data_IF_916514651607
#
_entry.id   IF_916514651607
#
_cell.length_a   1.000
_cell.length_b   1.000
_cell.length_c   1.000
_cell.angle_alpha   90.00
_cell.angle_beta   90.00
_cell.angle_gamma   90.00
#
_symmetry.space_group_name_H-M   'P 1'
#
loop_
_entity.id
_entity.type
_entity.pdbx_description
1 polymer ?
#
# COMPACT_ATOMS: atom_id res chain seq x y z
N UNK A 1 11.76 -18.44 12.80
CA UNK A 1 10.56 -17.75 13.80
C UNK A 1 9.56 -17.46 13.30
N UNK A 2 8.11 -18.07 13.77
CA UNK A 2 6.52 -18.07 13.28
C UNK A 2 6.12 -16.67 14.55
N UNK A 3 5.79 -15.18 13.31
CA UNK A 3 5.80 -13.80 13.99
C UNK A 3 3.80 -14.00 14.02
N UNK A 4 3.16 -14.77 15.60
CA UNK A 4 1.89 -14.37 15.85
C UNK A 4 1.53 -13.06 16.12
N UNK A 5 -0.12 -12.86 15.25
CA UNK A 5 -1.13 -11.79 15.34
C UNK A 5 -1.69 -11.46 16.27
N UNK A 6 -1.48 -10.11 16.37
CA UNK A 6 -1.91 -8.90 16.89
C UNK A 6 -1.15 -7.63 17.47
N UNK A 7 -0.86 -6.91 16.79
CA UNK A 7 -0.73 -5.40 16.43
C UNK A 7 0.68 -5.62 15.44
N UNK A 8 0.22 -4.43 13.85
CA UNK A 8 1.40 -5.46 12.67
C UNK A 8 2.50 -4.05 12.90
N UNK A 9 2.00 -3.00 13.94
CA UNK A 9 3.54 -2.11 13.64
C UNK A 9 3.98 -1.60 14.68
N UNK A 10 3.47 -1.77 15.51
CA UNK A 10 4.16 -1.48 17.32
C UNK A 10 5.66 -3.00 17.49
N UNK A 11 5.00 -4.22 17.67
CA UNK A 11 5.98 -5.10 17.74
C UNK A 11 6.88 -5.20 16.69
N UNK A 12 6.89 -5.35 15.98
CA UNK A 12 8.14 -4.90 15.14
C UNK A 12 9.17 -4.57 14.91
N UNK A 13 8.64 -2.95 15.75
CA UNK A 13 9.58 -1.71 16.57
C UNK A 13 10.06 -2.10 17.84
N UNK A 14 9.47 -3.35 18.36
CA UNK A 14 9.68 -3.49 19.69
C UNK A 14 10.73 -4.78 19.66
N UNK A 15 10.43 -5.65 18.68
CA UNK A 15 11.97 -6.18 17.93
C UNK A 15 12.79 -5.60 17.44
N UNK A 16 13.24 -4.41 16.98
CA UNK A 16 14.16 -4.03 16.28
C UNK A 16 15.14 -3.50 17.69
N UNK A 17 14.59 -2.83 18.98
CA UNK A 17 14.68 -1.84 19.77
C UNK A 17 15.83 -3.12 20.80
N UNK A 18 15.71 -4.29 20.74
CA UNK A 18 16.49 -5.34 21.20
C UNK A 18 17.78 -5.40 20.36
N UNK A 19 17.76 -5.23 19.14
CA UNK A 19 18.64 -5.95 18.17
C UNK A 19 19.61 -4.63 17.80
N UNK A 20 19.21 -2.99 18.42
CA UNK A 20 19.84 -2.12 18.36
C UNK A 20 21.34 -1.89 19.58
N UNK A 21 20.80 -2.74 20.51
CA UNK A 21 21.60 -3.12 21.49
C UNK A 21 22.74 -4.05 21.47
N UNK A 22 22.63 -4.75 20.57
CA UNK A 22 23.36 -6.26 20.24
C UNK A 22 24.42 -5.30 19.27
N UNK A 23 24.23 -4.56 18.43
CA UNK A 23 25.10 -4.05 16.92
C UNK A 23 26.14 -3.29 17.52
N UNK A 24 26.16 -2.23 18.47
CA UNK A 24 27.32 -1.13 18.97
C UNK A 24 28.35 -1.80 19.04
N UNK A 25 28.45 -3.27 18.91
CA UNK A 25 30.33 -3.53 19.59
C UNK A 25 31.05 -4.14 18.28
N UNK A 26 30.69 -4.00 17.05
CA UNK A 26 31.27 -5.23 15.98
C UNK A 26 31.81 -4.33 14.68
N UNK A 27 31.66 -3.19 14.02
CA UNK A 27 32.35 -2.66 12.94
C UNK A 27 32.96 -1.33 13.07
N UNK A 28 34.35 -1.39 13.12
CA UNK A 28 35.49 -0.32 13.06
C UNK A 28 35.82 0.21 12.17
N UNK A 29 35.36 0.08 10.82
CA UNK A 29 35.40 0.15 9.41
C UNK A 29 33.97 1.54 9.35
N UNK A 30 34.41 2.84 8.87
CA UNK A 30 33.44 3.84 8.51
C UNK A 30 32.96 3.47 7.46
N UNK A 31 34.01 3.35 6.58
CA UNK A 31 33.32 2.89 4.48
C UNK A 31 32.75 1.99 4.65
N UNK A 32 33.21 0.22 5.43
CA UNK A 32 32.53 -0.76 5.46
C UNK A 32 31.00 -0.45 5.61
N UNK A 33 30.56 0.11 6.90
CA UNK A 33 29.65 0.25 7.40
C UNK A 33 28.84 1.12 6.48
N UNK A 34 29.32 2.48 5.93
CA UNK A 34 28.82 3.15 4.88
C UNK A 34 28.28 2.32 3.58
N UNK A 35 28.96 1.21 2.99
CA UNK A 35 28.37 0.31 2.30
C UNK A 35 27.19 -0.48 2.42
N UNK A 36 27.41 -1.00 3.97
CA UNK A 36 26.00 -2.11 4.33
C UNK A 36 25.02 -1.48 4.53
N UNK A 37 25.42 -0.01 5.03
CA UNK A 37 24.12 0.77 5.08
C UNK A 37 23.16 1.17 4.00
N UNK A 38 24.51 1.65 2.77
CA UNK A 38 24.08 1.91 0.97
C UNK A 38 22.78 0.71 0.61
N UNK A 39 23.52 -0.66 0.49
CA UNK A 39 23.28 -1.52 0.15
C UNK A 39 22.05 -2.11 1.40
N UNK A 40 21.74 -1.82 1.92
CA UNK A 40 20.60 -2.28 3.31
C UNK A 40 19.24 -1.48 2.47
N UNK A 41 19.65 -0.13 2.74
CA UNK A 41 18.37 0.97 2.35
C UNK A 41 18.06 0.29 0.90
N UNK A 42 19.26 0.27 -0.18
CA UNK A 42 18.77 0.02 -1.49
C UNK A 42 17.95 -1.34 -1.83
N UNK A 43 18.20 -2.81 -0.76
CA UNK A 43 17.71 -4.21 -0.46
C UNK A 43 16.38 -3.21 -0.37
N UNK A 44 15.55 -2.56 0.67
CA UNK A 44 14.57 -2.37 1.28
C UNK A 44 14.06 -1.20 0.31
N UNK A 45 14.84 -0.45 -0.06
CA UNK A 45 13.60 0.47 -1.58
C UNK A 45 13.18 -0.53 -2.36
N UNK A 46 13.90 -1.60 -3.09
CA UNK A 46 13.93 -2.46 -4.02
C UNK A 46 12.68 -3.60 -3.40
N UNK A 47 12.52 -3.78 -2.23
CA UNK A 47 11.07 -4.42 -1.82
C UNK A 47 10.03 -4.40 -2.80
N UNK A 48 9.89 -5.44 -3.35
CA UNK A 48 8.37 -5.24 -4.41
C UNK A 48 8.26 -4.21 -5.84
N UNK A 49 9.09 -4.06 -6.60
CA UNK A 49 8.72 -3.95 -7.73
C UNK A 49 7.82 -4.66 -8.48
N UNK A 50 8.32 -6.10 -8.80
CA UNK A 50 7.31 -7.23 -8.67
C UNK A 50 5.79 -7.06 -8.63
N UNK A 51 5.84 -6.48 -7.34
CA UNK A 51 4.31 -6.61 -7.03
C UNK A 51 2.96 -5.45 -7.37
N UNK A 52 3.82 -4.65 -7.56
CA UNK A 52 2.81 -3.29 -8.33
C UNK A 52 2.47 -4.14 -9.77
N UNK A 53 3.31 -4.86 -10.42
CA UNK A 53 3.17 -5.07 -12.00
C UNK A 53 2.33 -6.38 -11.85
N UNK A 54 1.98 -7.12 -10.93
CA UNK A 54 1.03 -8.48 -10.63
C UNK A 54 0.21 -8.18 -10.30
N UNK A 55 -0.16 -6.73 -9.60
CA UNK A 55 -1.92 -6.54 -9.65
C UNK A 55 -2.08 -5.74 -10.81
N UNK A 56 -1.50 -4.91 -11.25
CA UNK A 56 -2.14 -4.57 -12.68
C UNK A 56 -2.51 -5.79 -13.79
N UNK A 57 -1.68 -6.89 -14.03
CA UNK A 57 -1.78 -8.25 -14.43
C UNK A 57 -3.08 -8.88 -13.68
N UNK A 58 -3.30 -8.86 -12.46
CA UNK A 58 -4.27 -9.67 -11.41
C UNK A 58 -6.06 -8.69 -12.03
N UNK A 59 -5.53 -7.48 -11.96
CA UNK A 59 -6.74 -6.40 -11.92
C UNK A 59 -7.34 -6.81 -14.30
N UNK A 60 -6.38 -6.87 -14.92
CA UNK A 60 -6.81 -7.01 -16.34
C UNK A 60 -7.13 -8.54 -16.65
N UNK A 61 -6.97 -9.41 -15.72
CA UNK A 61 -7.20 -10.75 -15.97
C UNK A 61 -8.49 -11.22 -15.29
N UNK A 62 -9.15 -10.24 -13.95
CA UNK A 62 -9.83 -10.74 -13.26
C UNK A 62 -10.92 -9.74 -13.11
N UNK A 63 -10.28 -8.47 -13.06
CA UNK A 63 -11.17 -6.92 -13.00
C UNK A 63 -12.55 -6.84 -14.01
N UNK A 64 -13.07 -6.27 -13.66
CA UNK A 64 -14.16 -5.38 -14.62
C UNK A 64 -13.42 -4.16 -15.10
N UNK A 65 -12.93 -4.53 -16.12
CA UNK A 65 -11.97 -3.29 -17.02
C UNK A 65 -13.05 -1.94 -17.30
N UNK A 66 -14.12 -2.75 -17.81
CA UNK A 66 -14.94 -1.45 -18.13
C UNK A 66 -15.35 -0.93 -17.33
N UNK A 67 -15.69 -1.31 -16.03
CA UNK A 67 -16.06 -0.20 -14.78
C UNK A 67 -14.91 0.77 -14.62
N UNK A 68 -13.59 -0.16 -14.56
CA UNK A 68 -12.63 0.75 -14.13
C UNK A 68 -12.49 2.14 -15.23
N UNK A 69 -12.43 1.86 -16.17
CA UNK A 69 -12.69 2.83 -17.29
C UNK A 69 -13.41 4.37 -16.61
N UNK A 70 -14.54 3.59 -16.41
CA UNK A 70 -15.92 4.84 -15.91
C UNK A 70 -15.41 5.30 -14.08
N UNK A 71 -14.95 4.69 -13.58
CA UNK A 71 -13.87 5.40 -12.67
C UNK A 71 -12.64 6.21 -12.46
N UNK A 72 -12.28 5.57 -13.67
CA UNK A 72 -11.15 6.84 -14.57
C UNK A 72 -11.58 7.82 -15.38
N UNK A 73 -12.38 7.86 -15.78
CA UNK A 73 -13.02 9.09 -16.25
C UNK A 73 -14.16 10.41 -15.27
N UNK A 74 -14.54 9.19 -14.24
CA UNK A 74 -15.08 10.22 -13.20
C UNK A 74 -13.18 10.83 -12.02
N UNK A 75 -12.24 10.68 -12.20
CA UNK A 75 -10.85 11.31 -12.22
C UNK A 75 -10.78 10.24 -10.81
N UNK A 76 -10.49 8.58 -10.56
CA UNK A 76 -9.95 7.65 -10.31
C UNK A 76 -8.34 7.86 -11.09
N UNK A 77 -7.55 7.65 -10.45
CA UNK A 77 -6.13 6.73 -11.03
C UNK A 77 -6.61 5.30 -11.84
N UNK A 78 -5.83 5.15 -12.42
CA UNK A 78 -5.76 3.94 -13.03
C UNK A 78 -5.28 2.72 -12.37
N UNK A 79 -4.32 3.07 -11.59
CA UNK A 79 -4.24 1.74 -10.60
C UNK A 79 -5.29 1.53 -9.50
N UNK A 80 -5.93 2.37 -8.92
CA UNK A 80 -7.27 2.68 -7.84
C UNK A 80 -8.52 1.81 -8.46
N UNK A 81 -8.88 2.65 -10.06
CA UNK A 81 -9.64 1.95 -10.70
C UNK A 81 -10.05 0.43 -10.53
N UNK A 82 -8.82 0.25 -11.08
CA UNK A 82 -8.56 -1.54 -11.48
C UNK A 82 -8.20 -1.96 -10.43
N UNK A 83 -7.91 -1.29 -9.10
CA UNK A 83 -8.08 -2.29 -7.82
C UNK A 83 -9.40 -2.21 -7.15
N UNK A 84 -10.47 -1.44 -7.62
CA UNK A 84 -11.61 -1.26 -7.10
C UNK A 84 -12.92 -2.29 -7.70
N UNK A 85 -12.00 -2.80 -8.62
CA UNK A 85 -12.93 -3.19 -9.62
C UNK A 85 -12.75 -4.59 -9.69
N UNK A 86 -11.85 -5.53 -8.98
CA UNK A 86 -11.22 -6.51 -8.71
C UNK A 86 -12.27 -7.92 -7.63
N UNK A 87 -12.65 -8.66 -7.75
CA UNK A 87 -12.85 -9.57 -6.97
C UNK A 87 -12.53 -9.24 -5.13
N UNK A 88 -13.67 -9.55 -4.20
CA UNK A 88 -12.65 -8.88 -3.01
C UNK A 88 -11.50 -9.57 -2.20
N UNK A 89 -11.94 -11.49 -2.75
CA UNK A 89 -10.48 -12.02 -3.08
C UNK A 89 -9.33 -11.90 -3.08
N UNK A 90 -9.10 -10.79 -3.91
CA UNK A 90 -8.07 -10.67 -5.12
C UNK A 90 -7.39 -9.29 -3.92
N UNK A 91 -8.21 -8.40 -4.02
CA UNK A 91 -8.26 -7.13 -2.84
C UNK A 91 -8.10 -7.73 -1.73
N UNK A 92 -8.58 -8.11 -1.08
CA UNK A 92 -7.70 -8.62 0.25
C UNK A 92 -6.37 -8.68 0.37
N UNK A 93 -5.87 -9.97 -0.90
CA UNK A 93 -4.41 -10.64 -0.68
C UNK A 93 -3.47 -9.70 -1.53
N UNK A 94 -4.07 -8.61 -2.27
CA UNK A 94 -3.21 -7.01 -2.59
C UNK A 94 -2.75 -6.42 -1.27
N UNK A 95 -3.93 -5.85 -0.94
CA UNK A 95 -3.68 -4.70 0.61
C UNK A 95 -3.00 -5.80 1.70
N UNK A 96 -3.37 -7.18 1.90
CA UNK A 96 -2.35 -7.91 2.87
C UNK A 96 -0.73 -7.88 2.13
N UNK A 97 -0.54 -7.57 1.20
CA UNK A 97 0.88 -7.63 0.72
C UNK A 97 0.87 -6.36 1.01
N UNK A 98 0.33 -5.15 0.13
CA UNK A 98 0.71 -3.57 0.52
C UNK A 98 0.92 -3.65 2.13
N UNK A 99 0.35 -3.94 2.89
CA UNK A 99 0.34 -4.11 4.29
C UNK A 99 1.78 -4.33 4.91
N UNK A 100 2.10 -5.85 4.48
CA UNK A 100 3.10 -6.40 4.70
C UNK A 100 4.53 -5.99 4.29
N UNK A 101 4.57 -5.47 2.98
CA UNK A 101 5.93 -4.29 1.96
C UNK A 101 5.64 -3.36 3.34
N UNK A 102 4.90 -2.60 3.62
CA UNK A 102 4.80 -1.19 4.59
C UNK A 102 5.52 -1.45 5.36
N UNK A 103 5.41 -2.63 6.21
CA UNK A 103 5.74 -3.14 7.59
C UNK A 103 7.16 -3.13 7.65
N UNK A 104 7.55 -4.22 6.74
CA UNK A 104 8.86 -4.08 6.20
C UNK A 104 9.56 -3.26 6.36
N UNK A 105 9.20 -2.08 4.83
CA UNK A 105 9.62 -0.60 4.67
C UNK A 105 10.13 0.20 6.10
N UNK A 106 9.31 -0.14 7.04
CA UNK A 106 9.53 0.93 8.45
C UNK A 106 10.16 -0.29 9.53
N UNK A 107 9.89 -1.44 9.25
CA UNK A 107 11.24 -2.30 10.25
C UNK A 107 12.59 -2.44 9.45
N UNK A 108 12.74 -2.16 8.26
CA UNK A 108 14.25 -1.78 8.00
C UNK A 108 14.50 -0.19 7.95
N UNK A 109 13.71 0.58 7.97
CA UNK A 109 14.07 1.91 8.37
C UNK A 109 14.40 2.31 9.95
N UNK A 110 13.87 1.37 10.68
CA UNK A 110 13.99 0.90 12.22
C UNK A 110 15.20 0.81 12.34
N UNK A 111 16.11 -0.59 11.60
CA UNK A 111 17.30 -0.86 11.65
C UNK A 111 18.38 -0.82 10.97
N UNK A 112 18.47 0.50 10.03
CA UNK A 112 19.27 1.10 9.53
C UNK A 112 19.37 3.12 9.99
N UNK A 113 17.95 3.33 9.66
CA UNK A 113 17.95 5.01 10.42
C UNK A 113 17.78 5.22 11.72
N UNK A 114 17.16 4.23 12.62
CA UNK A 114 17.06 3.85 13.77
C UNK A 114 15.60 4.29 14.13
N UNK A 115 15.23 3.44 15.16
CA UNK A 115 13.86 3.70 15.71
C UNK A 115 12.82 4.32 16.39
N UNK A 116 14.08 5.95 16.78
CA UNK A 116 13.00 7.20 16.98
C UNK A 116 12.99 8.15 15.36
N UNK A 117 13.79 7.61 14.62
CA UNK A 117 13.82 8.44 13.35
C UNK A 117 12.36 7.76 13.00
N UNK A 118 12.32 6.46 12.55
CA UNK A 118 11.26 5.78 12.33
C UNK A 118 10.12 5.76 12.94
N UNK A 119 9.72 6.55 14.20
CA UNK A 119 8.61 6.17 15.07
C UNK A 119 8.40 8.00 14.84
N UNK A 120 9.13 8.84 14.37
CA UNK A 120 8.81 9.80 13.66
C UNK A 120 7.85 10.20 12.52
N UNK A 121 8.32 9.58 11.10
CA UNK A 121 8.03 8.86 9.93
C UNK A 121 6.77 8.35 10.12
N UNK A 122 5.98 7.02 10.77
CA UNK A 122 5.08 6.46 11.36
C UNK A 122 3.98 8.33 11.59
N UNK A 123 4.68 8.49 12.71
CA UNK A 123 3.84 9.68 12.97
C UNK A 123 2.99 11.01 12.05
N UNK A 124 4.41 11.21 11.10
CA UNK A 124 4.10 11.79 9.66
C UNK A 124 3.11 10.92 8.55
N UNK A 125 3.32 10.02 8.50
CA UNK A 125 3.35 9.13 7.77
C UNK A 125 1.44 8.86 8.16
N UNK A 126 0.90 8.99 9.05
CA UNK A 126 -0.56 8.73 10.20
C UNK A 126 -1.00 10.36 9.57
N UNK A 127 -0.56 11.48 9.40
CA UNK A 127 -0.96 12.86 8.48
C UNK A 127 -1.32 12.61 7.28
N UNK A 128 -0.71 12.33 6.56
CA UNK A 128 -0.83 12.44 4.91
C UNK A 128 -2.18 11.12 4.37
N UNK A 129 -3.43 11.87 3.95
CA UNK A 129 -4.28 11.03 3.70
C UNK A 129 -4.17 9.37 3.35
N UNK A 130 -3.71 9.47 2.32
CA UNK A 130 -3.48 7.84 1.86
C UNK A 130 -2.62 6.98 2.78
N UNK A 131 -1.86 7.44 3.05
CA UNK A 131 -1.08 6.78 4.13
C UNK A 131 -1.43 6.30 5.70
N UNK A 132 -2.22 7.05 5.64
CA UNK A 132 -3.47 7.51 7.36
C UNK A 132 -4.81 6.18 6.85
N UNK A 133 -5.38 6.37 5.59
CA UNK A 133 -6.17 4.95 5.54
C UNK A 133 -6.00 3.80 5.60
N UNK A 134 -4.26 3.74 4.82
CA UNK A 134 -4.02 2.25 5.04
C UNK A 134 -3.45 1.90 6.90
N UNK A 135 -2.88 3.14 7.35
CA UNK A 135 -2.60 2.42 8.45
C UNK A 135 -3.91 2.55 9.29
N UNK A 136 -4.86 3.14 9.72
CA UNK A 136 -6.11 2.83 9.79
C UNK A 136 -7.22 1.98 9.65
N UNK A 137 -7.26 1.73 8.94
CA UNK A 137 -8.22 0.82 7.97
C UNK A 137 -7.59 0.06 6.89
N UNK A 138 -7.24 0.06 6.16
CA UNK A 138 -6.42 -0.95 5.20
C UNK A 138 -5.34 -2.05 5.82
N UNK A 139 -5.03 -1.72 7.01
CA UNK A 139 -3.88 -2.60 7.72
C UNK A 139 -4.50 -2.64 8.94
N UNK A 140 -5.45 -1.82 9.52
CA UNK A 140 -5.99 -1.98 10.53
C UNK A 140 -7.16 -2.88 10.89
N UNK A 141 -7.62 -3.04 9.72
CA UNK A 141 -8.94 -3.91 9.60
C UNK A 141 -9.33 -5.09 8.77
N UNK A 142 -8.69 -5.61 8.79
CA UNK A 142 -8.43 -6.93 7.89
C UNK A 142 -9.75 -7.13 7.56
N UNK A 143 -11.42 -6.98 7.44
CA UNK A 143 -12.14 -7.02 6.81
C UNK A 143 -12.58 -5.71 5.63
N UNK A 144 -11.91 -4.56 6.32
CA UNK A 144 -12.16 -3.00 5.53
C UNK A 144 -12.02 -2.88 4.36
N UNK A 145 -11.35 -3.71 3.73
CA UNK A 145 -10.96 -4.10 1.81
C UNK A 145 -12.06 -4.26 1.47
N UNK A 146 -12.43 -5.54 2.05
CA UNK A 146 -13.71 -6.48 1.29
C UNK A 146 -14.75 -6.15 1.75
N UNK A 147 -15.34 -5.04 2.68
CA UNK A 147 -16.28 -4.63 2.78
C UNK A 147 -16.43 -3.31 2.04
N UNK A 148 -15.96 -2.53 2.16
CA UNK A 148 -15.77 -1.08 2.01
C UNK A 148 -15.92 -0.31 0.32
N UNK A 149 -14.37 -1.20 -0.43
CA UNK A 149 -14.15 -0.99 -1.55
C UNK A 149 -14.92 -1.73 -2.66
N UNK A 150 -15.58 -2.81 -2.51
CA UNK A 150 -16.66 -3.62 -3.11
C UNK A 150 -17.92 -2.30 -3.45
N UNK A 151 -17.93 -1.66 -2.55
CA UNK A 151 -19.44 -0.55 -2.69
C UNK A 151 -18.62 0.59 -3.71
N UNK A 152 -17.60 0.91 -4.06
CA UNK A 152 -17.03 1.74 -4.81
C UNK A 152 -17.18 1.36 -6.61
N UNK A 153 -16.40 -0.61 -6.62
CA UNK A 153 -16.32 -0.41 -7.94
C UNK A 153 -17.41 -1.75 -8.17
N UNK A 154 -18.19 -2.30 -7.62
CA UNK A 154 -19.69 -3.27 -8.23
C UNK A 154 -20.29 -1.94 -8.64
N UNK A 155 -21.13 -3.14 -10.21
CA UNK A 155 -22.32 -1.78 -10.49
C UNK A 155 -21.80 -0.68 -11.26
N UNK A 156 -20.81 -0.23 -10.91
CA UNK A 156 -20.43 0.87 -11.56
C UNK A 156 -20.82 1.64 -12.85
N UNK A 157 -21.36 0.62 -13.72
CA UNK A 157 -21.99 1.40 -14.98
C UNK A 157 -23.23 1.64 -14.18
N UNK A 158 -23.68 0.97 -13.27
CA UNK A 158 -25.06 1.16 -12.84
C UNK A 158 -25.63 2.86 -12.63
N UNK A 159 -24.75 2.82 -11.50
CA UNK A 159 -24.29 4.13 -10.47
C UNK A 159 -24.05 5.08 -11.51
N UNK A 160 -23.30 4.98 -12.87
CA UNK A 160 -22.41 6.50 -13.17
C UNK A 160 -23.08 6.58 -14.08
N UNK A 161 -24.34 5.59 -14.46
CA UNK A 161 -25.04 5.90 -15.89
C UNK A 161 -25.89 6.98 -15.76
N UNK A 162 -26.54 7.84 -15.17
CA UNK A 162 -26.96 9.36 -14.87
C UNK A 162 -26.29 10.42 -15.61
N UNK A 163 -24.84 10.42 -14.97
CA UNK A 163 -23.61 10.98 -15.11
C UNK A 163 -23.52 11.09 -16.78
N UNK A 164 -22.74 9.71 -16.96
CA UNK A 164 -22.67 8.99 -18.00
C UNK A 164 -23.51 9.61 -19.62
N UNK A 165 -24.93 9.51 -19.30
CA UNK A 165 -25.76 10.12 -20.44
C UNK A 165 -25.65 11.52 -20.18
N UNK A 166 -25.60 12.54 -19.10
CA UNK A 166 -25.23 13.73 -18.97
C UNK A 166 -24.28 14.57 -19.75
N UNK A 167 -22.96 13.50 -19.58
CA UNK A 167 -21.99 13.94 -21.02
C UNK A 167 -21.96 13.79 -22.16
N UNK A 168 -22.99 12.48 -22.03
CA UNK A 168 -23.12 12.70 -23.75
C UNK A 168 -24.03 13.43 -24.76
N UNK A 169 -25.01 14.06 -23.88
CA UNK A 169 -26.21 15.59 -24.27
C UNK A 169 -25.16 16.36 -24.52
N UNK A 170 -23.94 16.76 -23.30
CA UNK A 170 -22.66 18.02 -23.71
C UNK A 170 -22.16 17.57 -24.78
N UNK A 171 -22.01 16.68 -25.07
CA UNK A 171 -20.76 16.77 -26.33
C UNK A 171 -21.83 16.87 -28.07
N UNK A 172 -23.33 16.16 -27.58
CA UNK A 172 -24.08 16.42 -28.73
C UNK A 172 -24.60 17.34 -29.05
N UNK A 173 -24.82 18.74 -27.80
CA UNK A 173 -25.31 20.00 -27.74
C UNK A 173 -24.08 20.87 -28.24
N UNK A 174 -22.97 20.48 -28.41
CA UNK A 174 -22.04 21.22 -28.83
C UNK A 174 -21.49 21.06 -30.26
N UNK A 175 -22.66 20.38 -31.15
CA UNK A 175 -22.37 20.20 -32.18
C UNK A 175 -24.04 20.80 -33.46
#
# INVERSE_FOLDING_TARGET
MTCSRNSYYLDGLEQCNNIDREWTDHVQDEALRNSYYLDGLEQCNNIDREWTDHVQDEALRYGHVEDAVWLEKAGMKEFTALFMTLPPYHMSRIAKAACAKHEKQLTCGAEYEGIETTRKRISDLKKIGNHKMMFEKECGDIDYVTNVYPCVGRDVNTWIRPCAEACTILVRSRF
#
